data_IF_030273956552
#
_entry.id   IF_030273956552
#
_cell.length_a   1.000
_cell.length_b   1.000
_cell.length_c   1.000
_cell.angle_alpha   90.00
_cell.angle_beta   90.00
_cell.angle_gamma   90.00
#
_symmetry.space_group_name_H-M   'P 1'
#
loop_
_entity.id
_entity.type
_entity.pdbx_description
1 polymer ?
#
# COMPACT_ATOMS: atom_id res chain seq x y z
N UNK A 1 -27.57 -3.80 -33.61
CA UNK A 1 -27.50 -3.53 -32.44
C UNK A 1 -26.96 -2.21 -31.86
N UNK A 2 -27.52 -1.74 -30.73
CA UNK A 2 -27.33 -0.23 -30.66
C UNK A 2 -25.51 0.35 -30.08
N UNK A 3 -25.03 1.05 -31.00
CA UNK A 3 -23.98 1.67 -30.63
C UNK A 3 -23.17 1.78 -29.06
N UNK A 4 -24.40 1.92 -27.96
CA UNK A 4 -23.91 2.15 -26.59
C UNK A 4 -23.80 0.54 -26.41
N UNK A 5 -25.06 -0.44 -27.00
CA UNK A 5 -24.64 -1.64 -26.20
C UNK A 5 -23.28 -2.12 -27.52
N UNK A 6 -23.05 -1.88 -28.13
CA UNK A 6 -21.67 -2.57 -29.19
C UNK A 6 -20.40 -1.64 -27.89
N UNK A 7 -20.80 -0.56 -27.13
CA UNK A 7 -19.67 -0.41 -26.39
C UNK A 7 -19.91 -0.86 -24.82
N UNK A 8 -21.03 -1.00 -24.34
CA UNK A 8 -21.21 -1.84 -23.25
C UNK A 8 -20.72 -2.82 -23.06
N UNK A 9 -21.06 -3.99 -24.22
CA UNK A 9 -20.13 -5.28 -24.72
C UNK A 9 -18.92 -5.20 -24.74
N UNK A 10 -18.22 -4.39 -25.01
CA UNK A 10 -16.70 -4.09 -25.59
C UNK A 10 -15.69 -3.54 -24.16
N UNK A 11 -16.75 -3.21 -23.14
CA UNK A 11 -15.72 -2.19 -22.13
C UNK A 11 -16.15 -2.51 -21.00
N UNK A 12 -17.40 -3.11 -20.69
CA UNK A 12 -18.16 -3.77 -19.50
C UNK A 12 -17.66 -4.97 -19.17
N UNK A 13 -16.65 -5.21 -18.24
CA UNK A 13 -15.90 -6.91 -17.37
C UNK A 13 -15.27 -7.31 -18.32
N UNK A 14 -14.46 -6.98 -18.57
CA UNK A 14 -13.40 -7.57 -19.35
C UNK A 14 -11.76 -7.22 -18.36
N UNK A 15 -11.62 -8.58 -17.42
CA UNK A 15 -10.87 -8.53 -16.94
C UNK A 15 -9.76 -8.64 -17.22
N UNK A 16 -8.41 -7.56 -16.97
CA UNK A 16 -7.41 -7.02 -18.08
C UNK A 16 -6.52 -7.59 -16.74
N UNK A 17 -5.93 -9.36 -16.91
CA UNK A 17 -4.69 -9.58 -16.56
C UNK A 17 -3.47 -8.11 -16.42
N UNK A 18 -2.90 -7.73 -15.46
CA UNK A 18 -1.78 -7.27 -15.57
C UNK A 18 -0.87 -7.12 -14.22
N UNK A 19 0.22 -7.75 -13.56
CA UNK A 19 0.89 -7.47 -12.99
C UNK A 19 1.17 -5.84 -12.40
N UNK A 20 0.43 -5.62 -11.47
CA UNK A 20 1.14 -4.51 -10.46
C UNK A 20 2.60 -4.04 -9.94
N UNK A 21 2.68 -3.48 -10.27
CA UNK A 21 4.74 -2.78 -9.68
C UNK A 21 4.62 -2.07 -8.59
N UNK A 22 5.23 -2.81 -7.72
CA UNK A 22 5.90 -2.33 -6.61
C UNK A 22 6.58 -1.39 -6.46
N UNK A 23 6.24 0.08 -6.59
CA UNK A 23 7.22 1.70 -6.45
C UNK A 23 7.15 1.54 -4.97
N UNK A 24 8.48 2.13 -4.67
CA UNK A 24 9.37 2.42 -3.45
C UNK A 24 9.56 3.95 -3.55
N UNK A 25 8.93 4.74 -2.51
CA UNK A 25 8.69 6.05 -2.60
C UNK A 25 9.94 6.51 -2.33
N UNK A 26 11.02 5.68 -1.98
CA UNK A 26 12.76 6.20 -1.59
C UNK A 26 13.15 5.67 -2.93
N UNK A 27 12.68 4.89 -3.53
CA UNK A 27 13.59 4.39 -4.66
C UNK A 27 13.66 5.11 -5.80
N UNK A 28 13.26 6.32 -6.16
CA UNK A 28 12.54 7.19 -7.40
C UNK A 28 13.18 6.08 -8.59
N UNK A 29 14.55 5.61 -8.48
CA UNK A 29 15.18 5.02 -10.03
C UNK A 29 14.74 3.60 -10.22
N UNK A 30 14.77 2.93 -9.34
CA UNK A 30 14.09 1.10 -9.45
C UNK A 30 12.41 1.69 -9.81
N UNK A 31 11.48 2.55 -9.21
CA UNK A 31 10.18 2.62 -9.25
C UNK A 31 10.15 3.14 -10.43
N UNK A 32 11.02 4.18 -11.51
CA UNK A 32 10.30 4.56 -12.73
C UNK A 32 11.27 3.52 -13.46
N UNK A 33 12.45 2.92 -13.44
CA UNK A 33 12.77 1.64 -13.85
C UNK A 33 11.95 0.44 -14.33
N UNK A 34 10.94 0.08 -12.85
CA UNK A 34 9.97 -0.91 -13.11
C UNK A 34 8.77 -0.33 -14.02
N UNK A 35 8.40 1.08 -13.84
CA UNK A 35 7.48 1.44 -14.75
C UNK A 35 7.89 1.52 -16.22
N UNK A 36 9.04 1.90 -16.35
CA UNK A 36 9.53 1.77 -17.86
C UNK A 36 9.20 0.24 -18.38
N UNK A 37 9.52 -0.43 -17.52
CA UNK A 37 9.89 -2.34 -17.97
C UNK A 37 8.35 -2.41 -18.06
N UNK A 38 7.70 -2.33 -17.27
CA UNK A 38 6.45 -2.97 -17.07
C UNK A 38 5.41 -1.67 -18.45
N UNK A 39 5.72 -0.81 -18.73
CA UNK A 39 4.71 -0.11 -20.11
C UNK A 39 5.68 -0.41 -21.09
N UNK A 40 6.70 -0.70 -21.39
CA UNK A 40 7.38 -1.16 -22.19
C UNK A 40 6.81 -3.00 -22.44
N UNK A 41 6.60 -3.58 -21.80
CA UNK A 41 6.33 -4.79 -21.69
C UNK A 41 4.81 -4.84 -22.29
N UNK A 42 3.91 -3.86 -21.58
CA UNK A 42 2.48 -3.50 -21.97
C UNK A 42 2.73 -3.29 -23.96
N UNK A 43 3.18 -2.61 -24.23
CA UNK A 43 3.03 -1.27 -25.67
C UNK A 43 4.23 -2.65 -26.51
N UNK A 44 4.95 -3.88 -25.84
CA UNK A 44 5.46 -5.14 -26.60
C UNK A 44 4.12 -6.49 -27.20
N UNK A 45 3.30 -6.55 -25.93
CA UNK A 45 2.67 -7.71 -25.71
C UNK A 45 1.45 -7.21 -26.41
N UNK A 46 0.71 -6.30 -26.15
CA UNK A 46 -0.77 -5.47 -26.60
C UNK A 46 -0.57 -4.67 -27.12
N UNK A 47 -2.50 -4.95 -28.06
CA UNK A 47 -2.67 -3.94 -29.36
C UNK A 47 -2.88 -2.41 -28.52
N UNK A 48 -2.47 -1.74 -29.45
CA UNK A 48 -3.02 0.06 -29.41
C UNK A 48 -4.38 0.70 -29.18
N UNK A 49 -5.09 -0.42 -29.58
CA UNK A 49 -6.36 -0.54 -29.03
C UNK A 49 -7.23 -1.18 -28.03
N UNK A 50 -6.38 -1.49 -27.19
CA UNK A 50 -6.47 -2.20 -25.66
C UNK A 50 -7.08 -0.90 -24.83
N UNK A 51 -8.56 -0.77 -24.25
CA UNK A 51 -8.70 0.01 -23.27
C UNK A 51 -7.69 -0.33 -22.11
N UNK A 52 -7.51 0.71 -21.72
CA UNK A 52 -5.93 0.56 -20.73
C UNK A 52 -5.98 1.99 -19.76
N UNK A 53 -5.90 1.78 -18.54
CA UNK A 53 -5.69 3.11 -17.59
C UNK A 53 -5.01 2.72 -16.91
N UNK A 54 -3.71 3.86 -16.61
CA UNK A 54 -2.62 3.78 -15.54
C UNK A 54 -3.28 3.67 -14.44
N UNK A 55 -3.70 3.21 -13.76
CA UNK A 55 -4.52 3.33 -12.17
C UNK A 55 -3.01 3.25 -10.82
N UNK A 56 -2.97 4.12 -10.25
CA UNK A 56 -1.71 4.15 -9.53
C UNK A 56 -2.48 4.07 -8.41
N UNK A 57 -3.03 2.98 -8.11
CA UNK A 57 -3.47 2.59 -6.43
C UNK A 57 -2.07 2.88 -5.55
N UNK A 58 -2.55 3.64 -4.56
CA UNK A 58 -1.27 3.98 -3.78
C UNK A 58 -2.22 3.45 -2.16
N UNK A 59 -1.97 2.50 -1.78
CA UNK A 59 -2.18 2.42 -0.09
C UNK A 59 -1.04 2.57 0.54
N UNK A 60 -1.21 3.19 1.92
CA UNK A 60 0.17 3.50 2.82
C UNK A 60 1.33 3.23 2.73
N UNK A 61 1.27 2.12 1.97
CA UNK A 61 3.27 1.51 2.10
C UNK A 61 3.75 1.57 0.85
N UNK A 62 2.98 1.04 -0.70
CA UNK A 62 3.52 1.44 -1.75
C UNK A 62 2.53 1.71 -2.69
N UNK A 63 2.89 1.79 -4.25
CA UNK A 63 2.74 2.33 -5.30
C UNK A 63 2.22 1.25 -5.62
N UNK A 64 1.08 0.96 -6.34
CA UNK A 64 0.94 0.07 -7.64
C UNK A 64 0.20 0.79 -8.45
N UNK A 65 1.49 0.76 -9.55
CA UNK A 65 0.70 1.10 -11.18
C UNK A 65 0.12 0.40 -12.24
N UNK A 66 -1.39 -0.25 -11.62
CA UNK A 66 -1.82 -0.68 -12.57
C UNK A 66 -2.72 -0.77 -13.70
N UNK A 67 -1.94 -1.02 -14.82
CA UNK A 67 -3.16 -1.20 -15.82
C UNK A 67 -4.44 -1.10 -15.56
N UNK A 68 -5.23 -0.48 -14.65
CA UNK A 68 -6.78 -0.96 -14.80
C UNK A 68 -7.13 -0.60 -15.47
N UNK A 69 -7.99 -1.43 -16.95
CA UNK A 69 -8.44 -0.97 -17.63
C UNK A 69 -9.76 -0.59 -16.95
N UNK A 70 -10.06 0.56 -16.62
CA UNK A 70 -11.35 1.14 -16.43
C UNK A 70 -11.00 2.73 -16.93
N UNK A 71 -11.35 3.40 -17.91
CA UNK A 71 -11.99 4.17 -18.18
C UNK A 71 -13.56 4.31 -17.95
N UNK A 72 -13.71 5.47 -16.90
CA UNK A 72 -15.11 5.29 -16.78
C UNK A 72 -16.04 5.40 -18.04
N UNK A 73 -17.04 4.69 -18.42
CA UNK A 73 -17.60 4.94 -20.34
C UNK A 73 -18.04 6.58 -20.06
N UNK A 74 -18.67 7.06 -19.19
CA UNK A 74 -18.77 8.89 -18.42
C UNK A 74 -17.75 9.77 -18.83
N UNK A 75 -16.46 8.79 -18.78
CA UNK A 75 -15.14 9.94 -18.59
C UNK A 75 -14.67 9.57 -20.02
N UNK A 76 -14.98 8.64 -20.68
CA UNK A 76 -14.28 8.23 -22.10
C UNK A 76 -15.61 9.67 -23.00
N UNK A 77 -16.74 9.65 -22.59
CA UNK A 77 -18.19 10.78 -23.41
C UNK A 77 -17.56 11.96 -22.86
N UNK A 78 -17.14 11.90 -21.86
CA UNK A 78 -16.24 13.76 -21.61
C UNK A 78 -15.02 14.41 -21.72
N UNK A 79 -14.74 12.98 -22.47
CA UNK A 79 -12.71 13.15 -22.91
C UNK A 79 -13.34 13.49 -24.66
N UNK A 80 -14.09 13.03 -24.90
CA UNK A 80 -14.46 12.92 -26.44
C UNK A 80 -15.34 13.81 -26.53
N UNK A 81 -16.27 14.60 -25.94
CA UNK A 81 -16.94 15.55 -25.96
C UNK A 81 -15.91 16.94 -25.38
N UNK A 82 -14.90 16.82 -24.70
CA UNK A 82 -13.74 18.43 -24.59
C UNK A 82 -12.93 18.40 -25.60
N UNK A 83 -12.67 17.13 -26.53
CA UNK A 83 -12.09 16.84 -27.56
C UNK A 83 -12.72 17.47 -29.35
N UNK A 84 -14.14 17.14 -28.91
CA UNK A 84 -14.73 17.70 -29.81
C UNK A 84 -15.07 19.20 -29.98
N UNK A 85 -14.91 19.70 -28.32
CA UNK A 85 -15.11 20.96 -28.65
C UNK A 85 -13.75 22.05 -28.84
N UNK A 86 -12.59 21.48 -28.68
CA UNK A 86 -11.31 21.62 -28.79
C UNK A 86 -10.89 21.73 -30.93
N UNK A 87 -11.18 20.34 -31.15
CA UNK A 87 -10.70 19.95 -32.60
C UNK A 87 -11.82 20.06 -33.08
N UNK A 88 -13.38 20.66 -33.14
CA UNK A 88 -14.26 20.14 -33.92
C UNK A 88 -15.23 18.52 -34.70
N UNK A 89 -16.05 19.17 -35.29
CA UNK A 89 -16.89 18.00 -35.67
C UNK A 89 -16.57 16.77 -36.51
N UNK A 90 -15.89 17.30 -36.78
CA UNK A 90 -14.52 16.71 -38.12
C UNK A 90 -13.49 15.69 -37.75
N UNK A 91 -13.03 16.17 -36.36
CA UNK A 91 -11.91 14.50 -35.85
C UNK A 91 -12.07 13.47 -35.62
N UNK A 92 -12.27 12.41 -36.50
CA UNK A 92 -12.51 11.16 -36.20
C UNK A 92 -10.87 11.04 -35.32
N UNK A 93 -10.63 11.24 -34.18
CA UNK A 93 -9.59 10.66 -33.15
C UNK A 93 -10.43 9.64 -32.39
N UNK A 94 -9.90 8.55 -32.91
CA UNK A 94 -10.29 7.09 -31.85
C UNK A 94 -9.35 6.72 -31.13
N UNK A 95 -8.76 7.66 -30.85
CA UNK A 95 -7.20 7.99 -29.47
C UNK A 95 -8.30 7.56 -28.51
N UNK A 96 -7.63 6.51 -27.80
CA UNK A 96 -8.01 6.43 -26.39
C UNK A 96 -7.53 6.93 -24.98
N UNK A 97 -7.35 7.88 -24.46
CA UNK A 97 -7.05 8.68 -23.23
C UNK A 97 -6.09 7.42 -22.26
N UNK A 98 -4.73 8.18 -21.96
CA UNK A 98 -4.18 7.25 -21.32
C UNK A 98 -4.46 8.36 -19.99
N UNK A 99 -4.97 7.67 -18.82
CA UNK A 99 -5.31 8.47 -17.82
C UNK A 99 -4.37 7.77 -16.43
N UNK A 100 -3.70 8.66 -15.36
CA UNK A 100 -2.93 8.41 -14.18
C UNK A 100 -3.68 8.73 -13.13
N UNK A 101 -4.19 7.88 -12.37
CA UNK A 101 -5.39 8.02 -11.01
C UNK A 101 -4.28 7.83 -10.11
N UNK A 102 -4.76 8.67 -8.78
CA UNK A 102 -4.20 8.58 -7.61
C UNK A 102 -5.44 8.49 -6.67
N UNK A 103 -5.56 7.39 -5.73
CA UNK A 103 -6.43 7.52 -4.52
C UNK A 103 -5.86 7.48 -3.41
N UNK A 104 -5.78 8.73 -2.53
CA UNK A 104 -5.19 9.16 -1.82
C UNK A 104 -5.74 8.20 -0.67
N UNK A 105 -5.33 7.54 0.34
CA UNK A 105 -5.84 7.03 1.86
C UNK A 105 -5.88 7.84 2.84
N UNK A 106 -6.95 8.55 2.72
CA UNK A 106 -7.78 9.73 3.61
C UNK A 106 -8.87 8.98 3.76
N UNK A 107 -9.81 9.06 4.64
CA UNK A 107 -11.27 8.77 4.43
C UNK A 107 -12.23 10.23 4.11
N UNK A 108 -11.08 11.59 3.85
CA UNK A 108 -11.70 12.22 3.65
C UNK A 108 -11.52 12.42 1.82
N UNK A 109 -10.56 11.83 1.08
CA UNK A 109 -9.69 12.22 0.17
C UNK A 109 -10.39 11.96 -1.09
N UNK A 110 -10.61 12.90 -2.56
CA UNK A 110 -11.29 12.33 -3.40
C UNK A 110 -10.34 11.67 -4.42
N UNK A 111 -10.68 11.14 -5.32
CA UNK A 111 -10.20 10.58 -6.23
C UNK A 111 -9.37 11.61 -7.12
N UNK A 112 -7.95 11.75 -7.42
CA UNK A 112 -7.38 12.45 -8.20
C UNK A 112 -7.02 11.85 -9.63
N UNK A 113 -7.43 12.67 -10.67
CA UNK A 113 -7.08 12.14 -12.29
C UNK A 113 -6.47 13.13 -13.10
N UNK A 114 -5.31 12.43 -13.98
CA UNK A 114 -4.86 13.22 -14.47
C UNK A 114 -4.96 12.23 -15.99
N UNK A 115 -5.24 12.94 -16.94
CA UNK A 115 -4.83 12.97 -18.46
C UNK A 115 -3.93 12.92 -19.40
N UNK A 116 -2.75 11.63 -19.40
CA UNK A 116 -1.26 12.33 -19.87
C UNK A 116 -1.04 12.19 -21.08
N UNK A 117 -2.10 11.85 -21.97
CA UNK A 117 -1.73 11.48 -23.49
C UNK A 117 -2.97 10.55 -23.72
N UNK A 118 -2.44 9.72 -24.83
CA UNK A 118 -3.39 8.48 -25.85
C UNK A 118 -2.32 7.01 -25.25
N UNK A 119 -3.22 6.20 -25.15
CA UNK A 119 -2.19 5.06 -25.77
C UNK A 119 -1.79 4.65 -27.18
N UNK A 120 -2.21 5.48 -27.63
CA UNK A 120 -1.84 5.38 -29.31
C UNK A 120 -0.59 5.55 -29.23
N UNK A 121 -0.54 7.43 -28.92
CA UNK A 121 0.66 8.01 -28.73
C UNK A 121 1.76 6.99 -28.07
N UNK A 122 1.46 6.54 -26.56
CA UNK A 122 2.27 5.87 -25.76
C UNK A 122 2.91 4.77 -27.32
N UNK A 123 2.35 3.48 -27.48
CA UNK A 123 2.53 3.08 -28.48
C UNK A 123 3.48 2.86 -29.75
N UNK A 124 2.76 4.47 -30.23
CA UNK A 124 3.54 4.73 -31.35
C UNK A 124 5.35 5.37 -31.03
N UNK A 125 5.14 6.12 -29.99
CA UNK A 125 6.23 6.81 -29.41
C UNK A 125 6.74 6.85 -28.27
N UNK A 126 7.32 5.43 -27.57
CA UNK A 126 7.15 5.46 -26.33
C UNK A 126 8.31 6.11 -25.43
N UNK A 127 9.50 6.47 -26.03
CA UNK A 127 10.27 7.52 -25.60
C UNK A 127 10.46 8.80 -24.86
N UNK A 128 8.72 9.28 -26.47
CA UNK A 128 8.28 10.61 -25.51
C UNK A 128 7.38 10.75 -24.68
N UNK A 129 6.72 9.20 -24.70
CA UNK A 129 5.23 9.44 -24.10
C UNK A 129 5.73 9.27 -22.43
N UNK A 130 6.33 8.26 -22.35
CA UNK A 130 7.26 7.82 -21.12
C UNK A 130 7.18 9.18 -20.26
N UNK A 131 8.21 9.97 -20.74
CA UNK A 131 8.87 11.15 -19.62
C UNK A 131 7.35 12.22 -18.89
N UNK A 132 6.64 12.41 -19.62
CA UNK A 132 5.25 12.68 -19.01
C UNK A 132 4.27 12.26 -18.37
N UNK A 133 4.23 11.01 -18.24
CA UNK A 133 3.50 9.87 -17.66
C UNK A 133 4.21 9.55 -16.05
N UNK A 134 5.61 9.76 -16.27
CA UNK A 134 6.28 9.24 -15.10
C UNK A 134 6.43 10.54 -14.42
N UNK A 135 6.32 12.08 -14.90
CA UNK A 135 5.98 13.29 -14.48
C UNK A 135 4.76 12.92 -12.90
N UNK A 136 3.98 12.64 -13.87
CA UNK A 136 2.58 12.90 -13.07
C UNK A 136 2.42 11.81 -12.17
N UNK A 137 3.37 10.77 -12.33
CA UNK A 137 3.55 9.26 -11.37
C UNK A 137 4.34 10.21 -10.14
N UNK A 138 5.19 10.79 -10.57
CA UNK A 138 6.23 11.45 -9.22
C UNK A 138 5.77 12.28 -8.75
N UNK A 139 4.40 12.90 -9.14
CA UNK A 139 4.01 14.03 -8.39
C UNK A 139 2.84 13.22 -7.56
N UNK A 140 2.42 12.41 -7.74
CA UNK A 140 1.62 11.30 -6.94
C UNK A 140 2.30 10.69 -5.57
N UNK A 141 3.64 10.04 -6.25
CA UNK A 141 4.15 9.74 -5.62
C UNK A 141 4.19 10.61 -4.44
N UNK A 142 5.34 11.87 -4.71
CA UNK A 142 5.45 13.00 -3.47
C UNK A 142 4.26 13.58 -2.48
N UNK A 143 3.21 13.28 -3.38
CA UNK A 143 1.86 13.89 -2.60
C UNK A 143 1.49 12.47 -1.53
N UNK A 144 1.59 11.37 -1.61
CA UNK A 144 1.44 10.16 -0.80
C UNK A 144 2.50 10.08 0.06
N UNK A 145 3.90 10.30 -0.03
CA UNK A 145 4.83 10.20 0.71
C UNK A 145 4.10 11.42 2.12
N UNK A 146 4.01 12.43 1.87
CA UNK A 146 3.57 13.58 2.42
C UNK A 146 2.27 13.58 3.37
N UNK A 147 1.43 12.43 2.51
CA UNK A 147 0.31 11.78 3.55
C UNK A 147 0.50 10.73 5.03
N UNK A 148 1.47 10.10 3.90
CA UNK A 148 1.92 9.07 5.11
C UNK A 148 2.54 9.28 5.99
N UNK A 149 3.57 10.78 5.62
CA UNK A 149 4.38 11.12 7.40
C UNK A 149 3.55 12.16 7.76
N UNK A 150 2.19 12.77 7.38
CA UNK A 150 1.24 13.12 7.90
C UNK A 150 0.69 12.33 9.19
N UNK A 151 0.42 10.59 8.73
CA UNK A 151 -0.69 9.94 9.64
C UNK A 151 0.60 9.22 10.60
N UNK A 152 1.80 9.11 10.08
CA UNK A 152 2.85 8.72 11.32
C UNK A 152 3.49 9.43 12.20
N UNK A 153 3.22 10.80 12.18
CA UNK A 153 3.19 11.66 13.05
C UNK A 153 2.51 12.09 14.07
N UNK A 154 0.76 11.76 13.09
CA UNK A 154 -0.33 11.65 14.23
C UNK A 154 -0.26 10.64 14.95
N UNK A 155 0.12 9.60 15.22
CA UNK A 155 0.24 8.38 15.39
C UNK A 155 1.15 8.22 16.43
N UNK A 156 2.80 9.04 16.14
CA UNK A 156 3.69 9.46 17.23
C UNK A 156 3.13 9.81 18.33
N UNK A 157 2.12 11.14 17.81
CA UNK A 157 1.67 12.47 18.93
C UNK A 157 1.02 11.35 19.50
N UNK A 158 -0.04 10.37 19.60
CA UNK A 158 -1.05 9.88 20.15
C UNK A 158 -0.31 8.46 20.95
N UNK A 159 0.70 7.99 20.20
CA UNK A 159 1.76 7.15 21.56
C UNK A 159 2.41 7.32 22.37
N UNK A 160 2.12 8.84 22.49
CA UNK A 160 3.13 10.24 23.64
C UNK A 160 1.72 10.02 25.13
N UNK A 161 0.54 9.59 24.59
CA UNK A 161 -0.35 9.88 25.44
C UNK A 161 -0.69 8.55 26.06
N UNK A 162 -0.93 7.82 25.00
CA UNK A 162 -0.79 5.67 25.32
C UNK A 162 0.41 5.58 26.21
N UNK A 163 1.60 5.96 25.89
CA UNK A 163 3.01 5.94 26.71
C UNK A 163 2.64 6.19 28.59
N UNK A 164 2.11 7.48 28.74
CA UNK A 164 1.60 7.86 29.58
C UNK A 164 0.52 7.20 30.48
N UNK A 165 -0.24 6.47 30.00
CA UNK A 165 -1.35 5.72 30.39
C UNK A 165 -0.28 4.27 31.21
N UNK A 166 0.16 3.83 30.03
CA UNK A 166 0.94 2.73 30.29
C UNK A 166 1.62 2.75 31.81
N UNK A 167 2.52 3.51 31.52
CA UNK A 167 2.94 4.56 32.86
C UNK A 167 2.91 4.55 33.77
N UNK A 168 2.03 5.67 34.21
CA UNK A 168 1.05 5.44 35.03
C UNK A 168 0.36 4.16 35.39
N UNK A 169 -0.09 3.33 34.29
CA UNK A 169 -1.16 2.22 35.35
C UNK A 169 -0.15 1.17 35.92
N UNK A 170 1.32 1.16 34.91
CA UNK A 170 2.20 -0.09 35.69
C UNK A 170 3.20 0.73 37.15
N UNK A 171 3.07 1.97 37.09
CA UNK A 171 4.06 2.90 38.13
C UNK A 171 2.99 2.64 39.34
N UNK A 172 1.70 2.40 39.28
CA UNK A 172 0.90 1.97 40.66
C UNK A 172 0.90 0.84 41.42
N UNK A 173 1.35 0.21 40.40
CA UNK A 173 1.57 -1.56 40.47
C UNK A 173 3.00 -2.33 41.11
N UNK A 174 2.68 -2.98 42.18
CA UNK A 174 3.35 -3.75 42.92
C UNK A 174 4.41 -4.14 41.95
N UNK A 175 5.43 -4.74 42.28
CA UNK A 175 6.43 -5.72 41.88
C UNK A 175 5.58 -7.10 41.07
N UNK A 176 4.90 -7.21 42.22
CA UNK A 176 4.36 -9.21 42.26
C UNK A 176 2.91 -9.07 41.47
N UNK A 177 2.35 -7.59 41.25
CA UNK A 177 1.18 -7.25 40.54
C UNK A 177 1.86 -7.25 38.94
N UNK A 178 2.75 -6.82 38.70
CA UNK A 178 3.22 -6.58 37.41
C UNK A 178 3.80 -7.88 36.84
N UNK A 179 4.75 -8.64 37.78
CA UNK A 179 4.57 -9.99 37.07
C UNK A 179 3.40 -11.09 36.88
N UNK A 180 2.79 -10.82 37.28
CA UNK A 180 1.78 -11.94 37.44
C UNK A 180 0.56 -11.12 36.34
N UNK A 181 0.70 -9.96 36.00
CA UNK A 181 0.11 -9.48 34.77
C UNK A 181 0.84 -9.83 33.47
N UNK A 182 1.94 -9.43 33.53
CA UNK A 182 3.06 -9.81 32.40
C UNK A 182 3.53 -11.03 32.07
N UNK A 183 3.42 -11.68 33.04
CA UNK A 183 3.71 -13.25 33.18
C UNK A 183 5.97 -13.15 32.90
N UNK A 184 6.26 -12.13 33.45
CA UNK A 184 7.94 -11.45 33.44
C UNK A 184 8.03 -10.36 34.62
N UNK A 185 9.06 -10.64 35.58
CA UNK A 185 9.29 -9.77 36.27
C UNK A 185 10.22 -8.57 35.40
N UNK A 186 9.14 -7.22 35.43
CA UNK A 186 9.66 -5.83 34.96
C UNK A 186 10.49 -4.76 36.29
N UNK A 187 11.29 -4.29 36.04
CA UNK A 187 11.85 -3.39 37.50
C UNK A 187 11.61 -2.34 36.98
N UNK A 188 11.57 -1.66 37.93
CA UNK A 188 11.57 0.15 38.14
C UNK A 188 12.02 0.81 37.11
N UNK A 189 12.93 0.55 37.06
CA UNK A 189 14.13 1.15 35.86
C UNK A 189 13.69 1.16 34.11
N UNK A 190 13.17 -0.10 34.47
CA UNK A 190 12.72 -0.44 33.14
C UNK A 190 11.15 0.38 32.72
N UNK A 191 10.56 0.82 34.19
CA UNK A 191 9.18 1.06 33.42
C UNK A 191 8.74 2.16 32.22
N UNK A 192 9.36 3.18 32.31
CA UNK A 192 9.56 4.20 31.03
C UNK A 192 10.01 3.34 29.31
N UNK A 193 10.73 2.93 29.73
CA UNK A 193 11.22 2.08 28.44
C UNK A 193 10.04 1.00 27.87
N UNK A 194 9.85 0.62 28.75
CA UNK A 194 8.71 -0.63 28.53
C UNK A 194 7.58 -0.10 28.20
N UNK A 195 6.90 1.39 28.90
CA UNK A 195 5.82 2.31 28.69
C UNK A 195 6.07 2.72 27.02
N UNK A 196 7.24 2.92 26.56
CA UNK A 196 7.27 3.50 25.00
C UNK A 196 7.59 2.22 24.24
N UNK A 197 7.78 0.75 24.91
CA UNK A 197 7.49 -0.04 24.01
C UNK A 197 5.89 -0.94 23.42
N UNK A 198 5.19 -0.48 24.61
CA UNK A 198 4.05 -0.87 24.83
C UNK A 198 2.76 0.13 23.58
N UNK A 199 3.25 1.62 23.78
CA UNK A 199 2.78 2.39 23.05
C UNK A 199 3.37 2.13 21.83
N UNK A 200 4.55 2.09 21.39
CA UNK A 200 4.35 1.71 19.73
C UNK A 200 3.62 0.15 19.75
N UNK A 201 3.29 -0.80 20.16
CA UNK A 201 3.06 -1.63 19.96
C UNK A 201 1.10 -1.57 19.79
N UNK A 202 0.88 -0.57 20.23
CA UNK A 202 -0.77 -0.46 20.44
C UNK A 202 -0.59 0.31 19.33
N UNK A 203 -0.31 1.68 18.83
CA UNK A 203 0.11 1.84 17.55
C UNK A 203 -0.10 1.47 16.34
N UNK A 204 0.95 0.29 16.29
CA UNK A 204 1.16 -0.71 15.48
C UNK A 204 0.30 -2.05 15.15
N UNK A 205 -0.79 -2.34 16.62
CA UNK A 205 -2.16 -2.67 16.35
C UNK A 205 -3.13 -2.31 16.06
N UNK A 206 -3.08 -0.78 15.73
CA UNK A 206 -4.05 0.01 15.41
C UNK A 206 -3.89 -0.13 13.98
N UNK A 207 -2.45 -0.31 13.19
CA UNK A 207 -2.53 -0.17 11.58
C UNK A 207 -2.98 -1.56 11.06
N UNK A 208 -2.44 -2.57 11.95
CA UNK A 208 -2.68 -4.02 11.77
C UNK A 208 -4.38 -4.35 11.74
N UNK A 209 -4.71 -3.92 12.71
CA UNK A 209 -6.31 -4.27 12.81
C UNK A 209 -7.20 -3.35 11.54
N UNK A 210 -6.20 -2.02 11.03
CA UNK A 210 -7.11 -1.26 9.78
C UNK A 210 -6.60 -2.64 8.53
N UNK A 211 -5.96 -2.34 8.42
CA UNK A 211 -5.59 -3.74 7.44
C UNK A 211 -5.94 -4.87 7.33
N UNK A 212 -6.41 -5.81 8.69
CA UNK A 212 -7.25 -6.62 8.73
C UNK A 212 -8.57 -6.40 8.31
N UNK A 213 -9.20 -5.45 8.66
CA UNK A 213 -10.33 -5.30 8.28
C UNK A 213 -10.55 -4.58 6.85
N UNK A 214 -9.42 -4.22 6.88
CA UNK A 214 -9.96 -4.09 5.10
C UNK A 214 -10.13 -5.47 4.34
N UNK A 215 -9.14 -6.16 4.92
CA UNK A 215 -8.94 -7.80 3.99
C UNK A 215 -10.01 -7.97 4.31
N UNK A 216 -10.93 -8.52 5.09
CA UNK A 216 -12.05 -9.25 5.80
C UNK A 216 -13.38 -8.45 4.65
N UNK A 217 -13.24 -7.36 4.95
CA UNK A 217 -14.02 -7.12 4.05
C UNK A 217 -14.78 -6.71 2.67
N UNK A 218 -13.27 -6.35 2.32
CA UNK A 218 -13.18 -5.93 0.61
C UNK A 218 -12.38 -6.92 -0.17
N UNK A 219 -11.37 -7.69 0.18
CA UNK A 219 -10.73 -9.31 -0.57
C UNK A 219 -11.92 -10.20 0.18
N UNK A 220 -11.52 -11.04 1.39
CA UNK A 220 -12.80 -12.06 1.72
C UNK A 220 -13.94 -11.70 1.63
N UNK A 221 -14.76 -10.70 2.04
CA UNK A 221 -16.06 -10.67 1.84
C UNK A 221 -16.76 -11.62 2.37
N UNK A 222 -17.75 -12.31 1.52
CA UNK A 222 -18.53 -13.59 1.71
C UNK A 222 -17.79 -15.10 1.13
N UNK A 223 -16.37 -14.75 0.40
CA UNK A 223 -15.58 -15.99 0.13
C UNK A 223 -15.02 -16.42 1.61
N UNK A 224 -14.51 -17.84 1.08
CA UNK A 224 -13.34 -18.72 1.87
C UNK A 224 -12.44 -18.11 1.76
N UNK A 225 -11.42 -17.82 2.80
CA UNK A 225 -9.60 -17.67 2.65
C UNK A 225 -9.32 -18.55 1.46
N UNK A 226 -9.70 -19.93 0.87
CA UNK A 226 -9.13 -20.58 0.45
C UNK A 226 -9.72 -20.73 -1.11
N UNK A 227 -10.79 -19.97 -1.66
CA UNK A 227 -11.11 -19.12 -3.08
C UNK A 227 -10.37 -17.99 -3.15
N UNK A 228 -10.47 -17.22 -2.42
CA UNK A 228 -9.39 -15.90 -2.22
C UNK A 228 -8.03 -16.72 -2.76
N UNK A 229 -7.31 -17.35 -2.35
CA UNK A 229 -6.03 -18.36 -2.67
C UNK A 229 -5.89 -18.76 -3.67
N UNK A 230 -6.75 -19.35 -4.28
CA UNK A 230 -7.44 -19.78 -5.77
C UNK A 230 -7.20 -18.64 -6.79
N UNK A 231 -8.02 -17.71 -6.42
CA UNK A 231 -7.89 -16.54 -7.09
C UNK A 231 -6.51 -16.04 -7.66
N UNK A 232 -6.19 -15.62 -8.92
CA UNK A 232 -4.57 -15.08 -8.87
C UNK A 232 -4.74 -13.34 -8.23
N UNK A 233 -5.93 -13.02 -8.90
CA UNK A 233 -6.18 -11.36 -8.63
C UNK A 233 -6.34 -11.04 -6.77
N UNK A 234 -7.68 -12.20 -6.56
CA UNK A 234 -7.26 -11.60 -4.50
C UNK A 234 -6.51 -12.28 -3.85
N UNK A 235 -5.47 -13.05 -4.29
CA UNK A 235 -4.56 -13.96 -3.27
C UNK A 235 -3.52 -12.67 -3.76
N UNK A 236 -3.35 -12.25 -4.99
CA UNK A 236 -2.24 -11.04 -5.74
C UNK A 236 -2.45 -9.59 -4.29
N UNK A 237 -3.74 -9.54 -4.09
CA UNK A 237 -4.46 -8.44 -3.69
C UNK A 237 -3.88 -8.36 -1.64
N UNK A 238 -4.40 -9.81 -1.88
CA UNK A 238 -4.12 -9.71 -0.02
C UNK A 238 -2.54 -9.91 0.26
N UNK A 239 -1.79 -10.63 -0.97
CA UNK A 239 -0.12 -10.03 -0.54
C UNK A 239 0.45 -8.42 -0.61
N UNK A 240 -0.65 -7.55 -2.16
CA UNK A 240 -0.37 -6.40 -1.45
C UNK A 240 -0.63 -5.95 -0.24
N UNK A 241 -1.77 -6.04 0.74
CA UNK A 241 -1.95 -5.56 1.50
C UNK A 241 -1.20 -5.39 2.83
N UNK A 242 -0.99 -7.02 2.73
CA UNK A 242 0.63 -7.02 3.47
C UNK A 242 1.38 -6.68 3.70
N UNK A 243 2.09 -6.04 1.99
CA UNK A 243 3.09 -5.52 1.82
C UNK A 243 2.92 -3.98 2.38
N UNK A 244 1.97 -3.60 2.04
CA UNK A 244 1.74 -1.93 2.51
C UNK A 244 1.77 -1.87 3.90
N UNK A 245 1.06 -2.84 4.67
CA UNK A 245 1.20 -3.06 6.16
C UNK A 245 2.68 -2.80 6.59
N UNK A 246 3.46 -3.98 5.87
CA UNK A 246 4.99 -3.71 6.06
C UNK A 246 5.59 -2.44 6.28
N UNK A 247 5.24 -1.42 5.28
CA UNK A 247 5.90 -0.31 4.94
C UNK A 247 5.02 0.52 6.12
N UNK A 248 3.88 0.69 6.07
CA UNK A 248 3.75 1.16 7.48
C UNK A 248 4.43 1.16 8.50
N UNK A 249 4.08 -0.29 8.89
CA UNK A 249 5.04 0.14 10.23
C UNK A 249 6.28 0.58 10.19
N UNK A 250 7.00 -0.12 9.28
CA UNK A 250 8.57 0.97 8.92
C UNK A 250 8.46 2.17 9.25
N UNK A 251 7.41 3.01 8.23
CA UNK A 251 7.34 4.37 8.26
C UNK A 251 7.03 4.88 9.26
N UNK A 252 6.58 4.54 10.29
CA UNK A 252 6.13 4.34 11.77
C UNK A 252 7.71 4.60 12.39
N UNK A 253 8.29 3.39 12.77
CA UNK A 253 10.06 3.51 13.02
C UNK A 253 10.63 4.55 12.55
N UNK A 254 10.60 4.95 11.27
CA UNK A 254 11.66 5.84 10.60
C UNK A 254 10.95 6.83 10.99
N UNK A 255 9.88 7.59 11.16
CA UNK A 255 9.58 8.94 12.04
C UNK A 255 9.88 9.31 13.25
N UNK A 256 9.66 8.18 13.53
CA UNK A 256 10.34 7.87 15.15
C UNK A 256 11.67 8.34 15.38
N UNK A 257 12.55 7.55 14.42
CA UNK A 257 14.25 7.95 15.03
C UNK A 257 14.30 8.83 14.03
N UNK A 258 13.53 10.28 13.84
CA UNK A 258 14.00 11.48 13.50
C UNK A 258 14.04 12.43 14.58
N UNK A 259 13.23 11.46 15.52
CA UNK A 259 13.07 12.63 16.71
C UNK A 259 14.56 12.15 17.53
N UNK A 260 15.69 11.32 17.20
CA UNK A 260 16.66 10.61 17.84
C UNK A 260 17.84 11.70 17.75
N UNK A 261 18.61 12.14 18.49
CA UNK A 261 19.70 12.84 18.13
C UNK A 261 20.77 12.05 17.09
N UNK A 262 20.16 10.94 16.89
CA UNK A 262 21.70 9.80 16.11
C UNK A 262 20.61 9.40 14.69
N UNK A 263 19.75 10.08 14.49
CA UNK A 263 18.74 10.11 13.47
C UNK A 263 19.36 9.47 11.99
N UNK A 264 19.92 10.39 11.87
CA UNK A 264 20.88 10.48 9.42
C UNK A 264 21.15 8.52 9.94
N UNK A 265 21.68 7.69 11.24
CA UNK A 265 22.11 6.81 11.40
C UNK A 265 21.15 6.00 11.71
N UNK A 266 20.55 6.28 12.39
CA UNK A 266 18.83 5.25 12.91
C UNK A 266 18.07 4.63 11.80
N UNK A 267 18.36 5.86 11.21
CA UNK A 267 17.14 5.81 9.72
C UNK A 267 17.92 5.34 8.85
N UNK A 268 19.12 5.14 8.48
CA UNK A 268 20.05 4.56 7.01
C UNK A 268 20.09 2.96 7.85
N UNK A 269 20.11 2.60 9.03
CA UNK A 269 20.05 1.24 9.38
C UNK A 269 19.14 0.75 9.43
N UNK A 270 17.99 1.21 9.88
CA UNK A 270 16.07 0.86 9.46
C UNK A 270 16.04 0.53 8.09
N UNK A 271 16.64 1.46 6.98
CA UNK A 271 15.90 1.14 6.08
C UNK A 271 17.30 0.07 5.12
N UNK A 272 18.09 -0.38 6.23
CA UNK A 272 19.19 -1.23 5.42
C UNK A 272 18.62 -3.01 6.06
N UNK A 273 17.71 -2.89 6.77
CA UNK A 273 16.93 -3.89 7.40
C UNK A 273 15.82 -4.37 6.52
N UNK A 274 15.50 -2.87 6.02
CA UNK A 274 14.25 -3.46 4.81
C UNK A 274 13.80 -5.07 4.07
N UNK A 275 14.80 -4.33 3.63
CA UNK A 275 15.03 -5.79 2.11
C UNK A 275 14.85 -7.22 3.30
N UNK A 276 15.75 -7.44 4.43
CA UNK A 276 15.50 -8.77 4.57
C UNK A 276 14.13 -8.65 5.53
N UNK A 277 13.88 -7.83 6.25
CA UNK A 277 12.69 -7.91 7.06
C UNK A 277 11.43 -8.13 5.89
N UNK A 278 11.05 -7.97 5.00
CA UNK A 278 10.26 -7.33 3.77
C UNK A 278 9.90 -9.27 3.70
N UNK A 279 11.20 -9.55 3.17
CA UNK A 279 11.43 -10.96 2.51
C UNK A 279 10.89 -11.72 3.40
N UNK A 280 11.01 -12.01 4.56
CA UNK A 280 11.46 -12.60 5.87
C UNK A 280 9.26 -12.49 6.01
N UNK A 281 8.91 -11.53 6.18
CA UNK A 281 7.25 -11.64 6.50
C UNK A 281 6.46 -12.39 5.35
N UNK A 282 7.13 -11.59 3.79
CA UNK A 282 6.38 -12.72 2.39
C UNK A 282 6.19 -14.05 3.21
N UNK A 283 7.47 -14.49 3.47
CA UNK A 283 8.05 -15.95 3.35
C UNK A 283 6.72 -16.25 4.50
N UNK A 284 7.01 -15.90 5.86
CA UNK A 284 6.02 -16.06 7.20
C UNK A 284 4.71 -16.24 6.66
N UNK A 285 3.94 -14.90 5.92
CA UNK A 285 2.88 -14.53 5.92
C UNK A 285 2.39 -16.03 4.51
N UNK A 286 3.11 -16.21 3.72
CA UNK A 286 2.92 -17.49 2.51
C UNK A 286 3.38 -18.68 4.02
N UNK A 287 4.18 -19.09 4.42
CA UNK A 287 4.03 -20.06 4.84
C UNK A 287 2.43 -20.39 5.89
N UNK A 288 1.95 -19.10 6.43
CA UNK A 288 0.73 -19.44 7.34
C UNK A 288 -0.58 -19.87 6.73
N UNK A 289 -0.76 -18.95 5.19
CA UNK A 289 -1.27 -18.84 4.33
C UNK A 289 -1.12 -20.32 3.78
N UNK A 290 -0.49 -21.55 3.67
CA UNK A 290 -0.49 -22.41 2.98
C UNK A 290 -1.02 -23.70 4.49
N UNK A 291 -0.56 -23.34 5.37
CA UNK A 291 -1.11 -24.36 6.75
C UNK A 291 -2.31 -23.70 6.89
N UNK A 292 -3.59 -22.40 6.69
CA UNK A 292 -4.42 -22.71 6.48
C UNK A 292 -5.05 -22.91 5.52
N UNK A 293 -4.58 -22.79 4.87
CA UNK A 293 -5.45 -23.83 3.03
C UNK A 293 -5.19 -25.37 3.63
N UNK A 294 -4.52 -26.16 4.37
CA UNK A 294 -4.56 -27.42 5.06
C UNK A 294 -5.76 -27.99 5.41
N UNK A 295 -6.52 -26.67 5.71
CA UNK A 295 -7.89 -26.65 6.86
C UNK A 295 -8.68 -26.12 6.19
N UNK A 296 -9.38 -25.76 4.85
CA UNK A 296 -10.17 -25.44 3.60
C UNK A 296 -11.43 -25.04 4.17
N UNK A 297 -11.90 -25.77 4.49
CA UNK A 297 -13.47 -25.71 5.76
C UNK A 297 -13.64 -24.19 7.23
N UNK A 298 -12.27 -24.19 7.10
CA UNK A 298 -11.83 -23.37 8.91
C UNK A 298 -12.35 -21.82 8.17
N UNK A 299 -13.06 -20.97 9.23
CA UNK A 299 -13.58 -19.84 8.78
C UNK A 299 -11.98 -19.11 9.42
N UNK A 300 -10.87 -18.28 8.69
CA UNK A 300 -9.82 -17.76 9.13
C UNK A 300 -10.56 -16.58 9.56
N UNK A 301 -9.53 -16.70 10.75
CA UNK A 301 -9.67 -15.22 11.79
C UNK A 301 -8.26 -14.13 11.37
N UNK A 302 -8.56 -12.93 9.91
CA UNK A 302 -8.04 -12.40 9.31
C UNK A 302 -7.34 -11.41 10.92
N UNK A 303 -8.52 -10.87 11.74
CA UNK A 303 -6.95 -10.02 12.41
C UNK A 303 -6.05 -10.94 13.27
N UNK A 304 -6.10 -11.94 13.84
CA UNK A 304 -5.67 -13.00 14.15
C UNK A 304 -4.35 -13.42 13.18
N UNK A 305 -4.53 -13.45 11.74
CA UNK A 305 -3.56 -13.68 10.65
C UNK A 305 -2.80 -12.71 10.66
N UNK A 306 -3.24 -11.55 10.48
CA UNK A 306 -2.46 -9.78 10.32
C UNK A 306 -1.34 -9.80 11.48
N UNK A 307 -2.05 -10.11 12.98
CA UNK A 307 -1.53 -9.59 14.13
C UNK A 307 0.00 -10.90 14.17
N UNK A 308 -0.47 -12.15 13.86
CA UNK A 308 0.58 -12.78 14.21
C UNK A 308 2.00 -12.75 13.09
N UNK A 309 1.54 -12.25 11.88
CA UNK A 309 2.53 -11.83 11.10
C UNK A 309 3.47 -10.46 11.37
N UNK A 310 2.32 -9.18 11.53
CA UNK A 310 3.61 -8.01 12.05
C UNK A 310 3.83 -7.38 13.46
N UNK A 311 3.31 -8.03 14.24
CA UNK A 311 3.30 -7.99 15.66
C UNK A 311 5.12 -8.24 15.97
N UNK A 312 5.85 -9.65 15.34
CA UNK A 312 7.23 -9.94 15.17
C UNK A 312 8.07 -8.52 14.29
N UNK A 313 7.52 -7.98 13.35
CA UNK A 313 8.07 -6.95 12.67
C UNK A 313 8.15 -6.01 13.50
N UNK A 314 7.30 -5.58 14.21
CA UNK A 314 7.38 -4.30 14.91
C UNK A 314 8.52 -4.42 16.03
N UNK A 315 7.98 -5.35 16.77
CA UNK A 315 9.03 -6.03 17.40
C UNK A 315 10.76 -6.09 16.99
N UNK A 316 10.97 -6.48 16.01
CA UNK A 316 11.94 -6.53 15.44
C UNK A 316 12.34 -4.72 14.88
N UNK A 317 11.60 -4.16 14.50
CA UNK A 317 11.86 -2.59 13.99
C UNK A 317 12.66 -2.30 15.61
N UNK A 318 11.06 -2.30 17.00
CA UNK A 318 11.56 -1.28 17.93
C UNK A 318 13.27 -1.75 18.41
N UNK A 319 13.50 -3.02 18.34
CA UNK A 319 14.64 -3.76 18.71
C UNK A 319 15.94 -3.25 17.88
N UNK A 320 15.61 -2.88 16.98
CA UNK A 320 16.78 -2.03 15.89
C UNK A 320 16.70 -1.03 16.17
N UNK A 321 15.84 -0.10 16.46
CA UNK A 321 15.58 1.24 17.30
C UNK A 321 16.16 1.30 18.13
N UNK A 322 15.87 0.40 18.90
CA UNK A 322 17.06 0.79 20.90
C UNK A 322 18.42 0.59 20.53
N UNK A 323 19.03 0.58 19.88
CA UNK A 323 20.30 0.10 19.55
C UNK A 323 21.18 1.82 19.08
N UNK A 324 19.86 3.17 18.93
CA UNK A 324 20.28 4.07 18.87
C UNK A 324 20.03 4.85 19.60
N UNK A 325 19.18 4.50 20.40
CA UNK A 325 18.65 4.86 22.00
C UNK A 325 19.59 5.45 22.94
N UNK A 326 20.60 3.72 23.47
CA UNK A 326 20.94 4.22 24.39
C UNK A 326 22.39 4.24 24.03
#
# INVERSE_FOLDING_TARGET
>A
MDIKQKLANKYDNIAIYTSGLYADPEDELGTRGKLLETLKSLTMNQHADTPFSLQIMTTNGEINVMPLGLLSLEELKAYENEHRKQTGLNGDDDSIPLVVQFAPHDEKATLKKQVVGTTNALFDDFNTQFPKIWAVVKTYLDENQSILEGIEKDLLIDAQDVQKEYYNNFSTMTPDERQQNLGYTLKDSELEHFSYFMADMHEVQAVVMSAASFTQHEILGSDMFAQVMNDRVLRNTLFWVLDNTFYEIMYYFVEKARALPTADKAIKHLRHQKKLMIINMRNDAYQRAQKLLDEPQRKVDINHYFTDIFIPVAEQFSTELDKFTN
#
